data_IF_962538413507
#
_entry.id   IF_962538413507
#
_cell.length_a   1.000
_cell.length_b   1.000
_cell.length_c   1.000
_cell.angle_alpha   90.00
_cell.angle_beta   90.00
_cell.angle_gamma   90.00
#
_symmetry.space_group_name_H-M   'P 1'
#
loop_
_entity.id
_entity.type
_entity.pdbx_description
1 polymer ?
#
# COMPACT_ATOMS: atom_id res chain seq x y z
N UNK A 1 2.09 41.62 6.54
CA UNK A 1 1.83 40.72 7.80
C UNK A 1 2.56 39.14 7.72
N UNK A 2 3.32 38.42 8.29
CA UNK A 2 2.88 37.04 8.06
C UNK A 2 1.93 36.33 7.62
N UNK A 3 1.50 35.37 7.32
CA UNK A 3 0.14 34.77 6.84
C UNK A 3 0.63 33.16 6.47
N UNK A 4 0.71 32.14 7.50
CA UNK A 4 0.76 30.67 7.60
C UNK A 4 -0.02 29.84 7.55
N UNK A 5 -0.79 29.51 6.37
CA UNK A 5 -1.71 29.10 6.69
C UNK A 5 -2.10 27.33 6.49
N UNK A 6 -0.27 26.94 7.01
CA UNK A 6 -0.32 25.15 7.13
C UNK A 6 -0.26 25.38 8.82
N UNK A 7 -0.83 26.15 9.21
CA UNK A 7 -0.94 25.95 10.75
C UNK A 7 -2.16 25.21 11.18
N UNK A 8 -2.97 25.98 10.38
CA UNK A 8 -4.44 25.38 10.48
C UNK A 8 -4.79 23.78 10.44
N UNK A 9 -3.84 23.06 9.76
CA UNK A 9 -3.56 21.92 9.76
C UNK A 9 -2.34 20.94 10.37
N UNK A 10 -1.64 21.83 11.23
CA UNK A 10 -0.54 21.43 11.45
C UNK A 10 -0.57 20.86 13.15
N UNK A 11 -0.51 19.85 13.73
CA UNK A 11 -0.58 19.14 14.68
C UNK A 11 0.47 20.39 15.77
N UNK A 12 -0.30 20.50 16.84
CA UNK A 12 0.38 21.42 17.72
C UNK A 12 1.74 20.67 18.51
N UNK A 13 3.01 21.27 19.32
CA UNK A 13 3.71 20.70 20.40
C UNK A 13 2.59 20.41 21.36
N UNK A 14 3.35 19.63 22.02
CA UNK A 14 3.20 18.80 23.13
C UNK A 14 2.78 19.91 24.22
N UNK A 15 1.64 20.25 24.53
CA UNK A 15 1.29 21.25 25.80
C UNK A 15 1.24 23.25 24.75
N UNK A 16 1.07 22.91 23.75
CA UNK A 16 0.82 24.28 22.79
C UNK A 16 -0.88 23.85 22.24
N UNK A 17 -1.37 25.34 22.48
CA UNK A 17 -2.73 25.63 22.04
C UNK A 17 -2.67 24.96 20.56
N UNK A 18 -3.93 24.35 19.96
CA UNK A 18 -3.79 25.03 18.23
C UNK A 18 -4.70 26.08 17.73
N UNK A 19 -4.61 26.35 17.01
CA UNK A 19 -4.83 27.59 15.63
C UNK A 19 -6.30 27.82 16.29
N UNK A 20 -6.17 29.44 16.99
CA UNK A 20 -7.61 29.77 16.81
C UNK A 20 -8.83 29.80 15.66
N UNK A 21 -9.82 29.39 15.62
CA UNK A 21 -10.16 28.97 14.82
C UNK A 21 -11.11 30.88 14.34
N UNK A 22 -11.64 31.87 15.76
CA UNK A 22 -12.20 32.39 15.51
C UNK A 22 -10.97 33.99 14.94
N UNK A 23 -9.69 33.60 15.12
CA UNK A 23 -9.14 35.20 14.86
C UNK A 23 -7.52 34.05 13.94
N UNK A 24 -7.57 33.23 13.53
CA UNK A 24 -6.75 32.26 13.17
C UNK A 24 -5.07 32.84 13.67
N UNK A 25 -4.81 32.82 15.15
CA UNK A 25 -3.93 33.46 15.60
C UNK A 25 -3.16 31.76 16.71
N UNK A 26 -1.90 31.38 16.71
CA UNK A 26 -1.55 30.74 17.53
C UNK A 26 -0.06 31.56 18.17
N UNK A 27 0.19 30.87 19.12
CA UNK A 27 1.27 31.90 20.27
C UNK A 27 2.80 30.68 19.72
N UNK A 28 3.59 31.28 19.24
CA UNK A 28 4.76 30.45 19.37
C UNK A 28 6.35 31.20 19.90
N UNK A 29 7.00 30.44 19.98
CA UNK A 29 8.18 30.94 20.77
C UNK A 29 8.88 32.20 19.84
N UNK A 30 9.79 32.95 20.47
CA UNK A 30 10.41 34.13 19.54
C UNK A 30 11.02 33.46 18.30
N UNK A 31 12.04 32.42 18.62
CA UNK A 31 12.84 31.20 17.80
C UNK A 31 12.02 30.88 16.84
N UNK A 32 10.90 30.26 17.02
CA UNK A 32 9.96 29.90 16.17
C UNK A 32 9.28 30.76 15.13
N UNK A 33 8.90 31.85 16.00
CA UNK A 33 8.20 32.87 14.94
C UNK A 33 9.52 33.66 14.12
N UNK A 34 10.51 33.83 14.41
CA UNK A 34 11.53 34.14 13.50
C UNK A 34 12.01 33.77 12.80
N UNK A 35 12.15 32.14 13.08
CA UNK A 35 12.48 31.36 11.75
C UNK A 35 11.57 30.78 11.18
N UNK A 36 9.98 31.21 11.12
CA UNK A 36 9.10 30.99 10.44
C UNK A 36 9.21 32.47 8.83
N UNK A 37 9.40 33.83 10.13
CA UNK A 37 9.29 34.75 9.03
C UNK A 37 9.92 35.17 7.90
N UNK A 38 11.36 34.46 8.90
CA UNK A 38 12.32 33.90 7.40
C UNK A 38 11.98 33.61 5.97
N UNK A 39 12.03 32.52 6.62
CA UNK A 39 11.63 31.92 5.55
C UNK A 39 10.17 32.16 4.66
N UNK A 40 9.16 33.03 5.56
CA UNK A 40 7.81 33.84 4.56
C UNK A 40 8.70 34.83 3.37
N UNK A 41 9.52 35.27 4.08
CA UNK A 41 10.22 37.09 3.76
C UNK A 41 10.74 36.39 2.39
N UNK A 42 11.50 34.89 2.47
CA UNK A 42 12.63 34.61 1.00
C UNK A 42 11.18 33.74 0.43
N UNK A 43 10.27 33.84 0.51
CA UNK A 43 9.06 33.59 -0.69
C UNK A 43 8.07 34.40 -0.91
N UNK A 44 8.52 35.45 -0.10
CA UNK A 44 7.84 36.84 -0.83
C UNK A 44 9.02 37.01 -1.92
N UNK A 45 10.39 37.30 -1.30
CA UNK A 45 11.18 37.40 -2.34
C UNK A 45 11.18 37.33 -3.43
N UNK A 46 10.45 35.90 -4.03
CA UNK A 46 10.43 34.60 -4.92
C UNK A 46 9.60 34.77 -5.58
N UNK A 47 8.54 35.86 -4.81
CA UNK A 47 7.14 35.83 -5.60
C UNK A 47 6.40 34.30 -5.24
N UNK A 48 6.66 33.33 -5.04
CA UNK A 48 6.34 32.15 -4.47
C UNK A 48 5.04 32.23 -4.13
N UNK A 49 3.84 32.18 -4.51
CA UNK A 49 2.47 31.95 -4.22
C UNK A 49 2.10 31.04 -2.92
N UNK A 50 1.84 31.46 -2.07
CA UNK A 50 1.53 31.16 -1.02
C UNK A 50 0.67 29.97 -0.85
N UNK A 51 0.07 29.36 -1.46
CA UNK A 51 -0.18 27.28 -1.58
C UNK A 51 1.18 26.71 -1.80
N UNK A 52 2.42 27.34 -2.76
CA UNK A 52 3.43 26.68 -2.99
C UNK A 52 4.77 26.32 -1.78
N UNK A 53 4.27 27.41 -0.31
CA UNK A 53 5.11 27.55 0.32
C UNK A 53 5.25 26.38 1.36
N UNK A 54 6.32 25.97 1.35
CA UNK A 54 6.49 25.18 2.51
C UNK A 54 7.91 25.26 3.14
N UNK A 55 6.62 25.43 4.12
CA UNK A 55 7.69 25.85 5.96
C UNK A 55 8.28 24.91 6.63
N UNK A 56 9.45 24.72 6.90
CA UNK A 56 10.27 23.82 8.21
C UNK A 56 9.90 24.40 9.24
N UNK A 57 9.87 23.56 10.32
CA UNK A 57 9.58 23.84 11.73
C UNK A 57 10.94 22.65 12.22
N UNK A 58 11.53 23.47 13.14
CA UNK A 58 12.44 22.51 14.13
C UNK A 58 11.90 22.60 15.28
N UNK A 59 11.32 21.58 15.46
CA UNK A 59 11.26 20.50 17.43
C UNK A 59 12.38 20.17 17.68
N UNK A 60 12.86 20.31 18.45
CA UNK A 60 13.39 19.98 19.58
C UNK A 60 12.87 18.59 20.55
N UNK A 61 13.31 17.63 19.78
CA UNK A 61 12.95 16.32 20.75
C UNK A 61 12.90 16.40 22.46
N UNK A 62 12.63 15.64 23.41
CA UNK A 62 13.66 15.30 24.30
C UNK A 62 14.96 15.29 24.66
N UNK A 63 15.56 14.37 23.65
CA UNK A 63 16.83 13.86 23.19
C UNK A 63 17.60 14.30 22.51
N UNK A 64 17.49 16.16 22.98
CA UNK A 64 18.28 16.81 22.36
C UNK A 64 19.52 17.71 23.44
N UNK A 65 20.16 16.93 24.42
CA UNK A 65 21.29 17.38 25.59
C UNK A 65 22.37 16.51 24.77
N UNK A 66 23.30 17.58 24.69
CA UNK A 66 24.60 17.14 23.52
C UNK A 66 25.20 15.75 24.10
N UNK A 67 25.91 14.88 22.69
CA UNK A 67 27.17 14.95 22.51
C UNK A 67 27.61 15.32 21.44
N UNK A 68 28.61 16.10 21.47
CA UNK A 68 29.74 16.60 20.68
C UNK A 68 30.25 15.29 19.44
N UNK A 69 29.82 15.26 18.12
CA UNK A 69 30.75 14.37 17.00
C UNK A 69 31.61 14.85 16.96
N UNK A 70 32.61 14.57 17.43
CA UNK A 70 34.40 14.87 16.81
C UNK A 70 34.62 14.16 15.66
N UNK A 71 35.29 15.05 15.11
CA UNK A 71 35.82 14.54 13.60
C UNK A 71 36.76 13.58 13.51
N UNK A 72 36.46 12.79 12.84
CA UNK A 72 37.99 11.68 12.70
C UNK A 72 38.89 12.13 11.94
N UNK A 73 40.45 12.59 12.52
CA UNK A 73 41.05 12.62 12.25
C UNK A 73 42.22 10.60 11.78
N UNK A 74 42.93 10.96 11.05
CA UNK A 74 43.79 9.74 10.80
C UNK A 74 44.62 9.70 12.15
N UNK A 75 45.23 8.45 12.30
CA UNK A 75 46.71 7.60 12.39
C UNK A 75 47.07 6.25 12.60
N UNK A 76 47.08 5.53 12.12
CA UNK A 76 48.72 4.55 12.17
C UNK A 76 48.96 4.00 13.33
N UNK A 77 49.18 2.51 12.87
CA UNK A 77 50.53 1.75 14.13
C UNK A 77 50.75 1.50 15.43
N UNK A 78 50.85 0.28 15.75
CA UNK A 78 51.97 -0.87 15.39
C UNK A 78 51.46 -1.96 16.52
N UNK A 79 52.03 -3.01 16.35
CA UNK A 79 51.92 -4.09 17.16
C UNK A 79 51.35 -4.79 18.30
N UNK A 80 51.29 -5.94 19.22
CA UNK A 80 51.85 -7.15 18.73
C UNK A 80 50.90 -8.13 19.98
N UNK A 81 51.34 -9.67 19.63
CA UNK A 81 51.52 -10.61 20.54
C UNK A 81 51.05 -10.99 21.65
N UNK A 82 50.69 -12.24 21.98
CA UNK A 82 50.52 -13.00 23.23
C UNK A 82 48.86 -13.74 23.99
N UNK A 83 48.56 -14.64 22.94
CA UNK A 83 48.42 -16.21 23.35
C UNK A 83 48.83 -16.71 24.91
N UNK A 84 47.09 -16.97 25.54
CA UNK A 84 47.25 -18.31 26.75
C UNK A 84 45.55 -19.34 26.47
N UNK A 85 46.42 -20.53 26.51
CA UNK A 85 45.23 -21.56 26.21
C UNK A 85 44.67 -21.72 27.61
N UNK A 86 43.71 -22.42 27.30
CA UNK A 86 42.88 -23.72 28.61
C UNK A 86 41.28 -23.74 28.32
N UNK A 87 40.95 -24.76 27.41
CA UNK A 87 39.88 -26.01 27.55
C UNK A 87 40.75 -26.53 28.89
N UNK A 88 39.72 -28.22 29.18
CA UNK A 88 38.57 -28.29 28.93
C UNK A 88 37.71 -28.79 29.55
N UNK A 89 36.32 -29.44 29.68
CA UNK A 89 35.77 -30.70 30.17
C UNK A 89 34.50 -30.90 29.69
N UNK A 90 34.21 -32.16 29.04
CA UNK A 90 33.12 -32.67 28.70
C UNK A 90 32.41 -33.95 29.44
N UNK A 91 30.68 -33.47 29.45
CA UNK A 91 30.48 -34.72 29.90
C UNK A 91 29.02 -34.98 29.09
N UNK A 92 28.68 -36.41 28.80
CA UNK A 92 27.88 -36.99 27.49
C UNK A 92 26.63 -37.53 28.01
N UNK A 93 25.85 -37.15 27.23
CA UNK A 93 24.82 -37.90 27.00
C UNK A 93 23.10 -37.73 28.08
N UNK A 94 22.08 -38.23 27.33
CA UNK A 94 21.34 -38.96 26.29
C UNK A 94 20.35 -38.22 25.42
N UNK A 95 19.92 -38.92 24.08
CA UNK A 95 18.99 -38.77 23.09
C UNK A 95 17.36 -38.46 23.88
N UNK A 96 16.54 -37.90 23.59
CA UNK A 96 15.30 -38.07 23.04
C UNK A 96 14.72 -37.15 21.93
N UNK A 97 13.73 -37.97 21.03
CA UNK A 97 12.98 -37.51 19.64
C UNK A 97 13.40 -36.63 19.19
N UNK A 98 13.22 -36.65 17.78
CA UNK A 98 12.94 -36.04 16.12
C UNK A 98 11.50 -35.74 16.25
N UNK A 99 11.45 -34.28 17.16
CA UNK A 99 9.98 -33.00 16.47
C UNK A 99 10.19 -32.64 14.99
N UNK A 100 10.01 -33.56 13.96
CA UNK A 100 9.48 -33.20 12.33
C UNK A 100 8.68 -31.78 12.94
N UNK A 101 9.21 -30.59 13.60
CA UNK A 101 8.16 -29.52 13.40
C UNK A 101 7.31 -29.09 11.63
N UNK A 102 6.24 -29.65 11.79
CA UNK A 102 5.76 -29.70 10.59
C UNK A 102 5.49 -28.00 10.17
N UNK A 103 6.39 -27.56 9.87
CA UNK A 103 6.00 -26.16 9.52
C UNK A 103 5.17 -25.63 8.76
N UNK A 104 4.03 -25.06 9.33
CA UNK A 104 2.61 -24.06 9.17
C UNK A 104 3.13 -23.13 8.36
N UNK A 105 3.26 -24.14 6.55
CA UNK A 105 3.92 -22.86 5.86
C UNK A 105 3.00 -21.38 5.72
N UNK A 106 3.18 -20.86 6.29
CA UNK A 106 2.54 -19.11 6.29
C UNK A 106 2.19 -18.87 4.52
N UNK A 107 1.03 -18.46 4.63
CA UNK A 107 0.48 -18.07 3.12
C UNK A 107 1.61 -16.98 2.42
N UNK A 108 1.61 -17.12 1.02
CA UNK A 108 2.74 -16.53 0.69
C UNK A 108 2.49 -14.87 0.21
N UNK A 109 2.85 -13.66 0.60
CA UNK A 109 2.95 -12.38 0.94
C UNK A 109 1.64 -11.70 0.54
N UNK A 110 0.66 -11.56 1.34
CA UNK A 110 -0.40 -10.41 1.00
C UNK A 110 0.08 -9.33 1.76
N UNK A 111 -0.11 -8.89 0.99
CA UNK A 111 -0.48 -7.13 2.10
C UNK A 111 -1.48 -6.50 2.00
N UNK A 112 -1.62 -5.88 3.60
CA UNK A 112 -3.40 -5.30 4.11
C UNK A 112 -3.30 -4.07 3.34
N UNK A 113 -4.25 -3.41 2.44
CA UNK A 113 -4.77 -2.15 2.17
C UNK A 113 -4.55 -1.50 3.37
N UNK A 114 -4.27 0.00 3.84
CA UNK A 114 -4.32 0.80 4.50
C UNK A 114 -5.92 1.37 4.25
N UNK A 115 -6.56 1.26 3.25
CA UNK A 115 -7.83 2.08 2.77
C UNK A 115 -9.45 1.19 3.59
N UNK A 116 -9.16 0.02 3.13
CA UNK A 116 -10.26 -0.77 3.01
C UNK A 116 -9.82 -2.36 4.05
N UNK A 117 -9.06 -2.46 4.43
CA UNK A 117 -8.32 -3.53 5.26
C UNK A 117 -8.31 -5.01 4.25
N UNK A 118 -8.59 -5.39 3.36
CA UNK A 118 -8.71 -6.45 2.31
C UNK A 118 -7.14 -6.78 2.02
N UNK A 119 -6.89 -8.14 2.49
CA UNK A 119 -5.54 -8.28 1.88
C UNK A 119 -5.64 -8.64 0.53
N UNK A 120 -4.50 -8.70 -0.29
CA UNK A 120 -3.61 -8.54 -1.73
C UNK A 120 -2.50 -9.04 -2.28
N UNK A 121 -2.54 -9.79 -2.83
CA UNK A 121 -0.83 -9.77 -3.35
C UNK A 121 -0.11 -8.48 -3.63
N UNK A 122 1.15 -8.32 -3.64
CA UNK A 122 1.77 -7.38 -3.21
C UNK A 122 2.15 -6.95 -4.81
N UNK A 123 1.57 -7.39 -6.02
CA UNK A 123 1.51 -7.20 -7.47
C UNK A 123 0.29 -5.71 -7.31
N UNK A 124 -0.40 -5.91 -6.18
CA UNK A 124 -1.77 -5.33 -6.57
C UNK A 124 -1.57 -4.35 -5.36
N UNK A 125 -0.71 -4.06 -5.05
CA UNK A 125 -0.48 -2.91 -4.16
C UNK A 125 -0.07 -1.93 -4.80
N UNK A 126 -0.12 -0.63 -4.24
CA UNK A 126 0.22 0.62 -5.01
C UNK A 126 0.22 1.56 -3.90
N UNK A 127 1.52 2.07 -3.87
CA UNK A 127 1.90 3.35 -2.84
C UNK A 127 1.47 4.89 -3.49
N UNK A 128 0.87 4.91 -2.48
CA UNK A 128 0.07 6.69 -2.57
C UNK A 128 0.48 7.67 -1.49
N UNK A 129 0.26 8.85 -1.52
CA UNK A 129 1.20 10.15 -0.84
C UNK A 129 -0.21 10.39 -0.21
N UNK A 130 0.07 10.63 1.09
CA UNK A 130 -0.78 11.66 1.94
C UNK A 130 -0.67 13.24 1.74
N UNK A 131 0.67 13.30 1.34
CA UNK A 131 1.32 14.87 1.42
C UNK A 131 1.59 15.46 0.15
N UNK A 132 1.60 16.93 -0.15
CA UNK A 132 2.06 17.20 -1.65
C UNK A 132 4.04 16.38 -1.93
N UNK A 133 4.26 16.31 -3.19
CA UNK A 133 5.69 16.23 -3.42
C UNK A 133 5.87 16.99 -4.26
N UNK A 134 7.41 16.83 -4.13
CA UNK A 134 8.22 18.00 -5.16
C UNK A 134 7.81 17.69 -6.71
N UNK A 135 7.38 16.63 -6.82
CA UNK A 135 6.44 17.28 -8.47
C UNK A 135 5.21 17.38 -8.39
N UNK A 136 4.59 18.48 -8.43
CA UNK A 136 3.70 19.36 -8.19
C UNK A 136 2.33 18.41 -9.33
N UNK A 137 2.70 17.80 -9.94
CA UNK A 137 1.69 16.62 -10.80
C UNK A 137 1.78 15.18 -10.27
N UNK A 138 2.02 15.28 -9.41
CA UNK A 138 2.24 13.86 -8.57
C UNK A 138 0.94 13.73 -7.54
N UNK A 139 -0.23 12.87 -7.65
CA UNK A 139 -1.40 12.81 -6.92
C UNK A 139 -1.19 12.63 -5.38
N UNK A 140 -1.65 13.75 -4.14
CA UNK A 140 -1.65 13.34 -3.29
C UNK A 140 -2.74 13.22 -2.53
N UNK A 141 -3.21 12.46 -2.10
CA UNK A 141 -4.61 12.29 -0.53
C UNK A 141 -4.36 12.86 0.88
N UNK A 142 -4.89 13.93 1.07
CA UNK A 142 -4.47 14.47 2.29
C UNK A 142 -5.55 13.65 4.06
N UNK A 143 -6.79 13.09 3.01
CA UNK A 143 -7.55 12.47 4.00
C UNK A 143 -7.08 11.18 4.37
N UNK A 144 -6.05 10.41 3.63
CA UNK A 144 -5.45 9.27 4.35
C UNK A 144 -4.58 9.83 5.46
N UNK A 145 -4.35 10.97 5.46
CA UNK A 145 -3.55 10.88 6.81
C UNK A 145 -4.64 11.05 8.00
N UNK A 146 -5.78 11.47 7.84
CA UNK A 146 -6.97 10.84 8.98
C UNK A 146 -7.31 9.85 9.29
N UNK A 147 -7.45 8.97 8.18
CA UNK A 147 -8.14 7.51 8.19
C UNK A 147 -7.17 6.83 9.21
N UNK A 148 -7.92 6.25 9.64
CA UNK A 148 -7.63 4.85 10.75
C UNK A 148 -7.47 3.84 10.10
N UNK A 149 -6.43 3.54 9.64
CA UNK A 149 -6.29 2.30 9.29
C UNK A 149 -5.82 0.72 10.11
N UNK A 150 -6.91 -0.18 9.68
CA UNK A 150 -6.62 -1.35 10.82
C UNK A 150 -5.37 -1.44 11.02
N UNK A 151 -5.10 -2.42 12.39
CA UNK A 151 -4.16 -2.25 12.94
C UNK A 151 -3.18 -3.43 12.15
N UNK A 152 -3.52 -4.31 11.74
CA UNK A 152 -2.64 -5.38 10.55
C UNK A 152 -2.30 -4.77 9.45
N UNK A 153 -2.42 -3.12 8.94
CA UNK A 153 -1.93 -2.42 7.72
C UNK A 153 -0.80 -1.87 8.24
N UNK A 154 -0.05 -1.68 7.41
CA UNK A 154 1.09 -1.03 7.25
C UNK A 154 1.18 0.49 7.45
N UNK A 155 1.57 1.01 8.69
CA UNK A 155 1.61 2.22 8.96
C UNK A 155 1.72 3.21 8.15
N UNK A 156 1.63 4.38 8.17
CA UNK A 156 1.87 5.66 6.92
C UNK A 156 3.24 6.07 7.51
N UNK A 157 4.27 5.75 6.55
CA UNK A 157 5.82 6.75 7.36
C UNK A 157 5.74 7.62 7.17
N UNK A 158 6.90 8.42 7.50
CA UNK A 158 7.73 9.87 8.21
C UNK A 158 7.23 10.97 6.73
N UNK A 159 7.15 10.00 5.33
CA UNK A 159 7.50 10.91 4.31
C UNK A 159 5.71 11.02 3.94
N UNK A 160 4.54 10.32 4.79
CA UNK A 160 3.20 10.50 4.70
C UNK A 160 2.56 9.47 3.06
N UNK A 161 3.58 8.63 2.96
CA UNK A 161 3.66 7.24 2.10
C UNK A 161 2.85 5.95 2.87
N UNK A 162 1.44 5.51 2.30
CA UNK A 162 0.77 4.49 2.72
C UNK A 162 0.83 3.34 1.35
N UNK A 163 0.08 2.17 1.84
CA UNK A 163 0.41 1.18 0.74
C UNK A 163 -1.16 0.97 1.14
N UNK A 164 -1.92 0.87 -0.22
CA UNK A 164 -3.74 0.91 -0.35
C UNK A 164 -3.59 -0.28 -1.90
N UNK A 165 -4.24 -1.09 -2.09
CA UNK A 165 -4.69 -1.90 -3.24
C UNK A 165 -5.29 -1.11 -4.14
N UNK A 166 -4.73 -1.80 -5.45
CA UNK A 166 -5.19 -1.05 -6.35
C UNK A 166 -6.53 -0.51 -6.75
N UNK A 167 -7.07 -0.99 -6.49
CA UNK A 167 -9.06 -0.62 -6.21
C UNK A 167 -8.79 0.87 -5.79
N UNK A 168 -7.93 1.10 -4.81
CA UNK A 168 -8.46 2.31 -4.01
C UNK A 168 -7.87 3.07 -4.37
N UNK A 169 -6.62 2.96 -4.99
CA UNK A 169 -5.49 3.37 -5.75
C UNK A 169 -6.40 4.66 -7.11
N UNK A 170 -6.82 3.29 -8.10
CA UNK A 170 -7.97 3.88 -8.74
C UNK A 170 -8.52 4.73 -8.52
N UNK A 171 -9.66 4.31 -7.09
CA UNK A 171 -10.65 5.30 -7.25
C UNK A 171 -10.87 6.39 -6.79
N UNK A 172 -9.65 6.66 -5.69
CA UNK A 172 -8.98 7.84 -5.45
C UNK A 172 -8.38 8.93 -6.65
N UNK A 173 -7.53 8.46 -7.72
CA UNK A 173 -7.11 8.82 -9.08
C UNK A 173 -7.71 9.51 -9.66
N UNK A 174 -9.25 8.05 -9.91
CA UNK A 174 -10.10 8.73 -10.77
C UNK A 174 -10.85 10.41 -10.47
N UNK A 175 -10.84 10.33 -8.46
CA UNK A 175 -11.36 11.72 -8.22
C UNK A 175 -9.82 12.67 -7.86
N UNK A 176 -9.21 12.66 -8.24
CA UNK A 176 -7.77 13.23 -8.41
C UNK A 176 -8.12 13.74 -9.88
N UNK A 177 -8.09 13.11 -10.69
CA UNK A 177 -7.91 13.43 -12.39
C UNK A 177 -9.83 14.82 -12.51
N UNK A 178 -10.67 14.00 -12.08
CA UNK A 178 -11.93 15.19 -12.14
C UNK A 178 -11.38 16.32 -11.25
N UNK A 179 -11.14 16.45 -10.41
CA UNK A 179 -9.94 17.62 -9.63
C UNK A 179 -9.23 18.83 -10.45
N UNK A 180 -7.97 17.73 -11.44
CA UNK A 180 -7.54 18.39 -11.87
C UNK A 180 -8.14 19.04 -12.93
N UNK A 181 -9.23 18.39 -13.84
CA UNK A 181 -9.91 18.86 -15.17
C UNK A 181 -10.43 19.59 -14.73
N UNK A 182 -11.39 19.78 -13.64
CA UNK A 182 -12.12 21.12 -12.91
C UNK A 182 -11.20 22.54 -12.72
N UNK A 183 -9.72 22.54 -12.70
CA UNK A 183 -9.25 23.25 -11.67
C UNK A 183 -9.56 23.55 -10.41
N UNK A 184 -10.38 22.56 -9.79
CA UNK A 184 -10.32 22.54 -8.46
C UNK A 184 -9.51 22.34 -7.44
N UNK A 185 -9.79 24.00 -6.51
CA UNK A 185 -8.58 24.57 -5.68
C UNK A 185 -8.48 23.22 -4.77
N UNK A 186 -6.91 22.63 -4.03
CA UNK A 186 -6.56 21.65 -3.15
C UNK A 186 -7.71 21.81 -1.99
N UNK A 187 -7.94 22.85 -1.13
CA UNK A 187 -8.82 23.26 -0.30
C UNK A 187 -10.27 22.74 -0.24
N UNK A 188 -10.78 22.70 -1.55
CA UNK A 188 -12.04 22.19 -1.86
C UNK A 188 -12.02 20.74 -2.27
N UNK A 189 -10.86 20.04 -2.36
CA UNK A 189 -10.82 18.91 -3.13
C UNK A 189 -11.74 17.72 -1.73
N UNK A 190 -12.97 17.12 -1.67
CA UNK A 190 -13.09 16.46 -0.78
C UNK A 190 -12.99 15.01 -1.99
N UNK A 191 -12.32 14.18 -1.29
CA UNK A 191 -12.04 12.65 -1.53
C UNK A 191 -13.17 11.30 -0.46
N UNK A 192 -13.35 10.93 -1.52
CA UNK A 192 -14.24 9.58 -0.92
C UNK A 192 -13.13 8.42 -1.12
N UNK A 193 -13.34 8.01 0.25
CA UNK A 193 -12.69 6.58 0.25
C UNK A 193 -13.58 5.17 -0.53
N UNK A 194 -13.05 4.26 -0.73
CA UNK A 194 -13.76 3.23 -1.07
C UNK A 194 -14.98 2.21 0.52
N UNK A 195 -13.88 2.45 1.65
CA UNK A 195 -14.36 2.29 2.81
C UNK A 195 -15.49 3.13 3.45
N UNK A 196 -15.51 4.10 3.12
CA UNK A 196 -16.40 5.29 3.28
C UNK A 196 -18.15 4.79 3.66
N UNK A 197 -18.83 4.67 4.82
CA UNK A 197 -20.11 3.93 4.73
C UNK A 197 -21.25 5.14 3.92
N UNK A 198 -21.00 6.12 3.85
CA UNK A 198 -21.75 7.29 3.25
C UNK A 198 -21.89 7.53 1.61
N UNK A 199 -20.94 6.23 0.91
CA UNK A 199 -21.17 6.09 -0.22
C UNK A 199 -22.57 5.65 -0.93
N UNK A 200 -23.24 6.06 -1.98
CA UNK A 200 -24.18 5.72 -2.48
C UNK A 200 -24.64 4.12 -2.16
N UNK A 201 -25.83 3.57 -2.53
CA UNK A 201 -25.77 2.06 -2.13
C UNK A 201 -25.43 1.49 -3.42
N UNK A 202 -25.69 2.15 -4.81
CA UNK A 202 -25.60 1.88 -6.03
C UNK A 202 -23.92 1.67 -6.44
N UNK A 203 -23.38 2.91 -5.30
CA UNK A 203 -21.94 2.63 -5.52
C UNK A 203 -21.12 1.87 -4.90
N UNK A 204 -21.61 1.35 -3.98
CA UNK A 204 -21.04 0.44 -2.43
C UNK A 204 -21.17 -0.55 -2.99
N UNK A 205 -22.41 -1.24 -3.92
CA UNK A 205 -22.96 -2.47 -4.76
C UNK A 205 -21.83 -2.42 -5.92
N UNK A 206 -21.23 -1.76 -6.59
CA UNK A 206 -20.38 -1.82 -7.70
C UNK A 206 -19.03 -2.04 -7.28
N UNK A 207 -18.43 -1.37 -6.06
CA UNK A 207 -17.76 -2.03 -5.69
C UNK A 207 -17.25 -2.86 -4.74
N UNK A 208 -18.28 -3.49 -4.45
CA UNK A 208 -18.38 -5.25 -3.82
C UNK A 208 -18.72 -6.20 -4.50
N UNK A 209 -18.59 -6.34 -6.15
CA UNK A 209 -18.54 -7.08 -6.66
C UNK A 209 -17.59 -7.33 -7.56
N UNK A 210 -17.47 -8.01 -8.33
CA UNK A 210 -16.57 -8.68 -9.26
C UNK A 210 -17.22 -9.35 -10.36
N UNK A 211 -16.64 -9.07 -12.00
CA UNK A 211 -17.10 -9.94 -13.10
C UNK A 211 -16.08 -11.47 -13.44
N UNK A 212 -16.47 -12.49 -13.51
CA UNK A 212 -15.58 -13.54 -13.48
C UNK A 212 -14.61 -13.92 -14.85
N UNK A 213 -13.68 -13.92 -14.87
CA UNK A 213 -12.84 -14.33 -16.04
C UNK A 213 -13.34 -15.22 -17.03
N UNK A 214 -13.62 -16.19 -16.58
CA UNK A 214 -14.02 -17.61 -16.77
C UNK A 214 -15.41 -17.73 -17.60
N UNK A 215 -16.62 -16.92 -17.08
CA UNK A 215 -18.15 -17.47 -16.92
C UNK A 215 -18.45 -15.84 -17.36
N UNK A 216 -18.08 -14.49 -17.40
CA UNK A 216 -18.56 -13.27 -17.35
C UNK A 216 -19.57 -13.04 -16.40
N UNK A 217 -19.84 -13.39 -15.16
CA UNK A 217 -20.94 -13.61 -14.63
C UNK A 217 -20.68 -12.39 -13.80
N UNK A 218 -21.19 -11.48 -12.91
CA UNK A 218 -20.82 -10.39 -11.94
C UNK A 218 -21.64 -11.66 -10.79
N UNK A 219 -20.76 -11.42 -9.93
CA UNK A 219 -20.82 -12.30 -8.52
C UNK A 219 -20.07 -10.98 -7.76
N UNK A 220 -20.32 -11.66 -5.70
CA UNK A 220 -19.37 -10.63 -4.87
C UNK A 220 -18.09 -10.72 -4.91
N UNK A 221 -17.24 -9.44 -4.70
CA UNK A 221 -15.94 -9.45 -4.60
C UNK A 221 -15.71 -10.82 -3.52
N UNK A 222 -16.41 -10.82 -2.78
CA UNK A 222 -15.80 -12.28 -1.86
C UNK A 222 -15.69 -13.49 -2.27
N UNK A 223 -16.36 -13.79 -3.69
CA UNK A 223 -16.30 -15.23 -4.04
C UNK A 223 -15.13 -15.23 -5.22
N UNK A 224 -14.91 -14.08 -5.04
CA UNK A 224 -13.28 -14.26 -6.16
C UNK A 224 -12.08 -14.84 -6.22
N UNK A 225 -11.66 -15.86 -6.75
CA UNK A 225 -10.11 -16.83 -6.21
C UNK A 225 -9.48 -16.51 -7.44
N UNK A 226 -8.08 -16.62 -7.52
CA UNK A 226 -6.86 -16.38 -8.44
C UNK A 226 -6.47 -17.48 -8.91
N UNK A 227 -6.39 -17.61 -10.28
CA UNK A 227 -5.88 -18.32 -11.49
C UNK A 227 -5.22 -17.98 -11.36
N UNK A 228 -3.75 -19.05 -12.60
CA UNK A 228 -2.61 -18.46 -12.79
C UNK A 228 -2.84 -19.13 -13.94
N UNK A 229 -1.92 -18.54 -15.47
CA UNK A 229 -1.75 -19.47 -16.49
C UNK A 229 -0.45 -19.61 -16.99
N UNK A 230 0.21 -19.14 -15.67
CA UNK A 230 1.84 -19.20 -15.72
C UNK A 230 2.40 -20.24 -14.65
N UNK A 231 3.00 -21.29 -14.64
CA UNK A 231 3.69 -22.15 -13.37
C UNK A 231 4.33 -21.29 -12.08
N UNK A 232 3.65 -20.66 -11.11
CA UNK A 232 4.28 -20.05 -10.44
C UNK A 232 4.90 -20.79 -9.14
N UNK A 233 4.21 -22.13 -8.51
CA UNK A 233 4.97 -22.74 -7.51
C UNK A 233 4.81 -24.19 -7.73
N UNK A 234 5.66 -25.13 -7.66
CA UNK A 234 5.90 -26.06 -7.47
C UNK A 234 4.51 -27.62 -7.10
N UNK A 235 3.97 -28.29 -8.09
CA UNK A 235 2.96 -28.64 -7.17
C UNK A 235 1.41 -27.93 -7.08
N UNK A 236 1.49 -26.72 -7.98
CA UNK A 236 0.11 -25.79 -7.73
C UNK A 236 -0.30 -26.05 -9.26
N UNK A 237 -1.81 -25.80 -9.28
CA UNK A 237 -2.39 -25.66 -10.53
C UNK A 237 -2.20 -24.54 -10.91
N UNK A 238 -1.98 -24.39 -12.67
CA UNK A 238 -1.99 -23.33 -13.54
C UNK A 238 -2.90 -23.38 -14.91
N UNK A 239 -3.44 -22.44 -15.42
CA UNK A 239 -3.95 -23.29 -16.19
C UNK A 239 -3.57 -22.02 -17.80
N UNK A 240 -2.69 -22.56 -18.34
CA UNK A 240 -2.40 -22.44 -20.02
C UNK A 240 -3.25 -21.85 -21.09
N UNK A 241 -4.13 -22.57 -21.01
CA UNK A 241 -5.24 -22.30 -22.07
C UNK A 241 -6.01 -20.75 -21.78
N UNK A 242 -5.85 -20.13 -20.58
CA UNK A 242 -6.26 -18.91 -19.85
C UNK A 242 -6.00 -17.69 -20.71
N UNK A 243 -4.05 -17.63 -21.35
CA UNK A 243 -4.00 -16.91 -22.09
C UNK A 243 -4.62 -16.78 -23.76
N UNK A 244 -5.49 -17.77 -23.41
CA UNK A 244 -5.90 -17.39 -24.94
C UNK A 244 -7.52 -16.90 -24.93
N UNK A 245 -8.44 -17.05 -23.64
CA UNK A 245 -9.76 -16.15 -23.73
C UNK A 245 -9.59 -14.47 -23.86
N UNK A 246 -10.55 -14.35 -24.40
CA UNK A 246 -10.95 -12.93 -24.54
C UNK A 246 -11.39 -12.85 -22.70
N UNK A 247 -10.89 -11.26 -22.32
CA UNK A 247 -11.39 -11.11 -20.93
C UNK A 247 -12.99 -10.33 -21.37
N UNK A 248 -13.58 -10.93 -20.37
CA UNK A 248 -15.49 -10.29 -20.18
C UNK A 248 -15.00 -8.61 -19.95
N UNK A 249 -15.98 -8.02 -20.49
CA UNK A 249 -16.05 -6.40 -19.66
C UNK A 249 -15.79 -6.80 -18.23
N UNK A 250 -15.35 -5.55 -17.40
CA UNK A 250 -15.41 -5.14 -16.23
C UNK A 250 -14.64 -6.58 -15.68
N UNK A 251 -14.40 -7.96 -16.39
CA UNK A 251 -13.87 -8.83 -15.45
C UNK A 251 -12.09 -8.19 -15.40
N UNK A 252 -11.14 -8.71 -14.15
CA UNK A 252 -9.62 -8.79 -14.23
C UNK A 252 -8.95 -9.02 -15.15
N UNK A 253 -8.16 -8.02 -15.77
CA UNK A 253 -7.78 -8.76 -17.21
C UNK A 253 -6.49 -9.75 -16.33
N UNK A 254 -6.00 -10.93 -17.65
CA UNK A 254 -4.92 -11.48 -17.14
C UNK A 254 -3.63 -10.46 -17.26
N UNK A 255 -3.00 -10.49 -15.78
CA UNK A 255 -1.73 -10.08 -15.40
C UNK A 255 -0.37 -10.04 -16.48
N UNK A 256 0.93 -9.67 -16.52
CA UNK A 256 1.66 -10.25 -17.27
C UNK A 256 2.85 -10.89 -16.43
N UNK A 257 2.15 -11.74 -15.43
CA UNK A 257 2.69 -12.49 -14.47
C UNK A 257 1.76 -13.65 -14.69
N UNK A 258 0.59 -13.57 -15.30
CA UNK A 258 -0.29 -14.56 -15.98
C UNK A 258 -1.67 -14.80 -14.85
N UNK A 259 -1.58 -13.72 -13.86
CA UNK A 259 -2.42 -13.39 -12.54
C UNK A 259 -4.00 -12.93 -13.15
N UNK A 260 -5.33 -13.92 -12.94
CA UNK A 260 -6.72 -13.60 -12.97
C UNK A 260 -7.27 -13.87 -12.00
N UNK A 261 -8.88 -13.38 -12.27
CA UNK A 261 -9.75 -13.59 -10.88
C UNK A 261 -11.04 -14.39 -11.60
N UNK A 262 -11.58 -15.36 -10.94
CA UNK A 262 -12.47 -16.46 -11.37
C UNK A 262 -13.82 -16.24 -10.45
N UNK A 263 -14.90 -16.49 -10.40
CA UNK A 263 -16.24 -16.94 -9.30
C UNK A 263 -15.74 -18.38 -8.62
N UNK A 264 -15.69 -18.81 -7.11
CA UNK A 264 -15.46 -19.94 -6.77
C UNK A 264 -16.02 -20.70 -7.41
N UNK A 265 -17.13 -21.34 -8.37
CA UNK A 265 -17.60 -22.07 -9.10
C UNK A 265 -16.22 -23.01 -10.14
N UNK A 266 -15.99 -21.71 -10.77
CA UNK A 266 -15.41 -22.05 -12.04
C UNK A 266 -14.19 -22.12 -11.60
N UNK A 267 -13.47 -21.67 -10.12
CA UNK A 267 -12.14 -22.48 -10.22
C UNK A 267 -12.29 -23.42 -9.26
N UNK A 268 -13.14 -24.01 -8.64
CA UNK A 268 -13.62 -25.06 -8.32
C UNK A 268 -13.42 -25.84 -9.44
N UNK A 269 -14.26 -26.30 -10.40
CA UNK A 269 -14.00 -26.75 -11.78
C UNK A 269 -13.22 -27.03 -12.14
N UNK A 270 -12.41 -25.93 -12.77
CA UNK A 270 -10.93 -26.15 -13.50
C UNK A 270 -10.05 -26.56 -12.19
N UNK A 271 -10.33 -26.32 -10.71
CA UNK A 271 -9.28 -27.44 -10.06
C UNK A 271 -9.39 -29.39 -10.05
N UNK A 272 -10.83 -29.24 -10.53
CA UNK A 272 -11.38 -30.61 -10.37
C UNK A 272 -11.05 -31.26 -11.60
N UNK A 273 -10.50 -30.57 -13.02
CA UNK A 273 -9.77 -31.01 -14.19
C UNK A 273 -8.56 -31.54 -14.00
N UNK A 274 -7.72 -30.44 -13.41
CA UNK A 274 -6.29 -30.31 -13.28
C UNK A 274 -6.14 -31.75 -12.65
N UNK A 275 -7.14 -31.72 -11.27
CA UNK A 275 -6.28 -33.02 -10.39
C UNK A 275 -6.61 -34.07 -11.17
N UNK A 276 -7.48 -34.27 -11.92
CA UNK A 276 -7.70 -35.11 -12.73
C UNK A 276 -6.48 -35.68 -14.24
N UNK A 277 -6.33 -34.46 -14.53
CA UNK A 277 -5.37 -34.68 -15.79
C UNK A 277 -3.62 -35.08 -14.82
N UNK A 278 -3.24 -34.36 -13.64
CA UNK A 278 -2.03 -34.85 -12.87
C UNK A 278 -2.74 -36.22 -12.14
N UNK A 279 -3.66 -37.09 -11.95
CA UNK A 279 -4.08 -38.06 -12.02
C UNK A 279 -3.68 -39.16 -12.92
N UNK A 280 -3.81 -38.78 -14.24
CA UNK A 280 -4.03 -39.48 -15.42
C UNK A 280 -2.56 -39.64 -16.02
N UNK A 281 -1.58 -38.25 -15.41
CA UNK A 281 -0.11 -37.72 -15.98
C UNK A 281 0.11 -37.25 -17.63
N UNK A 282 -1.31 -36.69 -17.66
CA UNK A 282 -1.60 -36.06 -18.74
C UNK A 282 -0.59 -34.57 -18.90
N UNK A 283 0.27 -34.92 -19.87
CA UNK A 283 1.48 -33.61 -20.05
C UNK A 283 0.42 -32.23 -20.04
N UNK A 284 0.94 -30.93 -19.24
CA UNK A 284 0.30 -29.97 -19.57
C UNK A 284 -0.01 -29.21 -20.81
N UNK A 285 0.67 -29.43 -21.83
CA UNK A 285 -0.02 -28.81 -23.13
C UNK A 285 -1.05 -29.72 -23.96
N UNK A 286 -1.07 -30.87 -23.32
CA UNK A 286 -2.38 -31.74 -24.09
C UNK A 286 -3.49 -31.49 -23.18
N UNK A 287 -3.55 -30.57 -21.95
CA UNK A 287 -4.70 -30.88 -21.36
C UNK A 287 -6.06 -29.56 -21.76
N UNK A 288 -7.23 -30.42 -22.18
CA UNK A 288 -8.16 -29.54 -22.47
C UNK A 288 -9.21 -29.44 -21.29
N UNK A 289 -9.32 -28.42 -21.04
CA UNK A 289 -10.31 -27.86 -19.86
C UNK A 289 -11.70 -27.35 -20.71
N UNK A 290 -12.63 -27.77 -20.34
CA UNK A 290 -14.04 -27.67 -20.12
C UNK A 290 -14.48 -26.20 -19.01
N UNK A 291 -14.86 -24.93 -19.93
CA UNK A 291 -15.36 -24.25 -19.01
C UNK A 291 -16.71 -23.99 -19.05
N UNK A 292 -17.99 -23.83 -18.43
CA UNK A 292 -18.95 -23.39 -18.72
C UNK A 292 -19.30 -21.96 -19.49
N UNK A 293 -19.43 -21.83 -20.83
CA UNK A 293 -20.01 -21.21 -21.81
C UNK A 293 -21.15 -21.46 -22.34
N UNK A 294 -22.09 -20.94 -21.76
CA UNK A 294 -22.99 -21.30 -22.47
C UNK A 294 -23.52 -19.19 -22.37
N UNK A 295 -22.94 -18.57 -23.50
CA UNK A 295 -22.78 -17.41 -24.13
C UNK A 295 -24.52 -16.80 -23.79
N UNK A 296 -24.73 -16.34 -23.17
CA UNK A 296 -26.14 -15.39 -22.41
C UNK A 296 -25.65 -14.21 -23.49
N UNK A 297 -25.67 -14.41 -24.33
CA UNK A 297 -25.83 -13.26 -26.18
C UNK A 297 -27.49 -13.80 -26.89
N UNK A 298 -28.35 -13.35 -25.50
CA UNK A 298 -29.67 -12.86 -25.67
C UNK A 298 -29.95 -12.13 -25.24
N UNK A 299 -30.46 -11.05 -25.72
CA UNK A 299 -31.71 -9.47 -26.07
C UNK A 299 -32.06 -9.10 -24.19
N UNK A 300 -32.14 -8.16 -24.16
CA UNK A 300 -32.32 -7.03 -24.99
C UNK A 300 -32.13 -5.30 -24.94
#
# INVERSE_FOLDING_TARGET
>A
MPFFPFLEYHEPAEGAQPVDKANGRVDSCTVCFSFLTQQWHAFEESDTPVIKRIYWLKRSGPDSSGERAHSPSQDRDEESMANDNTMPKRIMTPKVQNNVRVASRRPVGLETCYICSRRKPKEFMRSVHTRPQLKTETPFYPCLARHVPPAVAKQMDYLGKVLVCEACQKFLFRQWQVFQKNSTPLSERQYQLRSDPSLPREQQSQLSTMVCFICGVTQPATSGRFLYSRKHAPGHPYYPFLNNLVTPEGAMPLTKQGLTRACSGCRKSLHRQWKHFEAAGVNDDKREYRIRNEVMVHQS
#
